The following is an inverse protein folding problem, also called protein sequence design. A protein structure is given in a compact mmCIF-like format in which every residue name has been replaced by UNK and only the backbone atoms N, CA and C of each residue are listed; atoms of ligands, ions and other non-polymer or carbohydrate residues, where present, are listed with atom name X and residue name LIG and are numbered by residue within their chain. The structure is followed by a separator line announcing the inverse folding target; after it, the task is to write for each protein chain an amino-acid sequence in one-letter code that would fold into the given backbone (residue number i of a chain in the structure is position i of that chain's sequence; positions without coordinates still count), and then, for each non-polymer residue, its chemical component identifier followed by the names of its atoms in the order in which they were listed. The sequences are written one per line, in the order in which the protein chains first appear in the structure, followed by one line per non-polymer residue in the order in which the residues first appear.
data_IF_384053000367
#
_entry.id   IF_384053000367
#
_cell.length_a   1.000
_cell.length_b   1.000
_cell.length_c   1.000
_cell.angle_alpha   90.00
_cell.angle_beta   90.00
_cell.angle_gamma   90.00
#
_symmetry.space_group_name_H-M   'P 1'
#
loop_
_entity.id
_entity.type
_entity.pdbx_description
1 polymer ?
#
# COMPACT_ATOMS: atom_id res chain seq x y z
N UNK A 1 -42.90 -46.65 15.42
CA UNK A 1 -42.84 -44.97 15.60
C UNK A 1 -41.23 -44.81 14.95
N UNK A 2 -41.50 -44.39 13.13
CA UNK A 2 -40.32 -44.18 12.51
C UNK A 2 -40.69 -41.87 12.32
N UNK A 3 -39.66 -41.38 13.14
CA UNK A 3 -39.67 -39.93 12.97
C UNK A 3 -38.50 -39.64 11.69
N UNK A 4 -39.58 -39.28 10.76
CA UNK A 4 -39.04 -38.93 9.56
C UNK A 4 -38.22 -37.39 9.78
N UNK A 5 -37.21 -37.52 10.23
CA UNK A 5 -36.90 -35.91 9.86
C UNK A 5 -36.57 -35.31 8.37
N UNK A 6 -37.82 -34.40 8.44
CA UNK A 6 -37.67 -33.41 7.03
C UNK A 6 -36.60 -33.18 6.97
N UNK A 7 -35.45 -33.37 6.11
CA UNK A 7 -34.72 -32.08 5.67
C UNK A 7 -34.96 -31.33 4.70
N UNK A 8 -34.96 -30.93 5.63
CA UNK A 8 -35.73 -29.13 4.91
C UNK A 8 -34.68 -28.61 3.55
N UNK A 9 -35.56 -28.69 2.52
CA UNK A 9 -34.25 -28.16 1.29
C UNK A 9 -34.03 -27.08 1.93
N UNK A 10 -31.91 -27.30 1.86
CA UNK A 10 -31.18 -26.30 1.91
C UNK A 10 -31.31 -25.85 0.64
N UNK A 11 -30.83 -24.75 0.04
CA UNK A 11 -29.90 -24.61 -1.15
C UNK A 11 -28.53 -23.98 -0.57
N UNK A 12 -27.45 -25.04 -0.82
CA UNK A 12 -25.95 -24.54 -0.81
C UNK A 12 -25.58 -23.92 -1.42
N UNK A 13 -24.61 -22.70 -1.17
CA UNK A 13 -24.58 -21.96 -1.60
C UNK A 13 -24.09 -22.09 -3.08
N UNK A 14 -24.94 -20.81 -4.23
CA UNK A 14 -24.55 -21.11 -5.54
C UNK A 14 -22.67 -19.91 -5.90
N UNK A 15 -22.03 -20.92 -6.77
CA UNK A 15 -20.94 -19.87 -6.85
C UNK A 15 -20.82 -19.43 -8.49
N UNK A 16 -20.93 -18.14 -8.71
CA UNK A 16 -20.48 -17.90 -10.38
C UNK A 16 -18.96 -17.98 -10.44
N UNK A 17 -18.71 -18.90 -11.44
CA UNK A 17 -16.85 -19.08 -11.70
C UNK A 17 -17.10 -17.35 -13.29
N UNK A 18 -16.31 -16.65 -13.10
CA UNK A 18 -16.09 -15.41 -13.75
C UNK A 18 -14.37 -15.25 -13.82
N UNK A 19 -14.05 -15.64 -15.17
CA UNK A 19 -12.46 -15.62 -15.25
C UNK A 19 -11.66 -16.36 -14.48
N UNK A 20 -11.94 -17.84 -14.30
CA UNK A 20 -10.95 -18.34 -13.41
C UNK A 20 -10.51 -18.88 -12.18
N UNK A 21 -11.51 -17.30 -11.46
CA UNK A 21 -11.69 -17.55 -10.26
C UNK A 21 -12.72 -17.64 -9.61
N UNK A 22 -13.11 -18.26 -8.38
CA UNK A 22 -14.08 -18.08 -7.82
C UNK A 22 -14.20 -17.09 -6.94
N UNK A 23 -14.45 -15.75 -7.63
CA UNK A 23 -14.70 -14.98 -6.47
C UNK A 23 -16.24 -15.42 -5.65
N UNK A 24 -16.35 -15.64 -4.92
CA UNK A 24 -16.84 -15.51 -4.03
C UNK A 24 -18.07 -14.75 -4.08
N UNK A 25 -19.35 -14.68 -4.63
CA UNK A 25 -20.44 -14.01 -5.09
C UNK A 25 -20.96 -13.27 -3.48
N UNK A 26 -20.62 -12.07 -2.87
CA UNK A 26 -21.78 -12.05 -1.87
C UNK A 26 -22.93 -12.24 -2.93
N UNK A 27 -23.72 -13.23 -2.42
CA UNK A 27 -25.05 -13.08 -2.59
C UNK A 27 -25.84 -12.29 -1.40
N UNK A 28 -25.95 -10.79 -1.70
CA UNK A 28 -26.24 -9.92 -0.67
C UNK A 28 -27.97 -9.99 -0.12
N UNK A 29 -28.50 -11.13 -0.71
CA UNK A 29 -29.87 -11.49 -0.02
C UNK A 29 -30.17 -12.76 -0.92
N UNK A 30 -30.55 -14.09 -0.17
CA UNK A 30 -31.64 -14.77 -1.00
C UNK A 30 -32.76 -14.33 -1.55
N UNK A 31 -33.02 -14.26 -2.57
CA UNK A 31 -33.77 -13.41 -3.62
C UNK A 31 -35.73 -13.99 -3.12
N UNK A 32 -35.43 -15.25 -2.76
CA UNK A 32 -36.51 -16.26 -2.31
C UNK A 32 -36.12 -17.33 -0.70
N UNK A 33 -37.30 -17.30 -0.26
CA UNK A 33 -36.90 -18.28 0.72
C UNK A 33 -37.67 -19.54 0.89
N UNK A 34 -36.93 -20.53 1.79
CA UNK A 34 -36.67 -21.59 1.51
C UNK A 34 -38.70 -22.05 1.84
N UNK A 35 -39.36 -21.36 2.39
CA UNK A 35 -40.85 -21.29 2.57
C UNK A 35 -41.43 -21.07 1.59
N UNK A 36 -41.45 -19.87 0.87
CA UNK A 36 -42.11 -19.16 -0.10
C UNK A 36 -41.06 -20.39 -2.02
N UNK A 37 -40.20 -21.08 -1.07
CA UNK A 37 -40.13 -22.54 -2.13
C UNK A 37 -41.10 -23.52 -2.43
N UNK A 38 -41.36 -23.97 -1.10
CA UNK A 38 -41.99 -24.79 -0.37
C UNK A 38 -43.74 -24.42 -0.88
N UNK A 39 -44.15 -23.42 -0.59
CA UNK A 39 -45.29 -23.07 -0.91
C UNK A 39 -45.80 -23.08 -2.42
N UNK A 40 -44.80 -22.67 -3.11
CA UNK A 40 -45.08 -22.70 -4.42
C UNK A 40 -45.14 -24.45 -5.37
N UNK A 41 -44.90 -25.51 -4.40
CA UNK A 41 -44.59 -26.45 -5.35
C UNK A 41 -43.53 -27.06 -6.22
N UNK A 42 -42.86 -26.20 -6.53
CA UNK A 42 -41.64 -26.25 -7.79
C UNK A 42 -40.69 -27.03 -7.28
N UNK A 43 -40.75 -28.56 -8.05
CA UNK A 43 -39.65 -28.71 -8.70
C UNK A 43 -38.89 -28.00 -9.73
N UNK A 44 -37.76 -27.28 -9.47
CA UNK A 44 -36.86 -26.93 -9.88
C UNK A 44 -36.62 -27.49 -11.03
N UNK A 45 -37.05 -27.92 -12.14
CA UNK A 45 -36.82 -28.11 -13.54
C UNK A 45 -36.18 -27.00 -14.32
N UNK A 46 -36.67 -25.93 -14.01
CA UNK A 46 -35.85 -24.63 -14.55
C UNK A 46 -35.61 -23.57 -13.80
N UNK A 47 -34.64 -23.30 -13.52
CA UNK A 47 -34.21 -21.95 -13.05
C UNK A 47 -33.83 -20.91 -13.84
N UNK A 48 -35.10 -19.83 -13.88
CA UNK A 48 -34.58 -18.72 -15.01
C UNK A 48 -34.17 -17.55 -14.11
N UNK A 49 -32.55 -17.41 -14.23
CA UNK A 49 -31.77 -16.28 -13.33
C UNK A 49 -31.86 -15.02 -14.22
N UNK A 50 -32.62 -14.15 -13.58
CA UNK A 50 -31.41 -12.83 -14.38
C UNK A 50 -30.42 -12.27 -13.48
N UNK A 51 -29.04 -12.20 -13.78
CA UNK A 51 -28.10 -11.69 -13.62
C UNK A 51 -28.20 -10.44 -14.21
N UNK A 52 -27.82 -9.44 -13.56
CA UNK A 52 -27.00 -8.34 -13.77
C UNK A 52 -26.04 -7.91 -13.50
N UNK A 53 -25.08 -8.11 -14.97
CA UNK A 53 -23.33 -7.52 -14.29
C UNK A 53 -23.56 -5.87 -14.46
N UNK A 54 -23.10 -5.23 -13.08
CA UNK A 54 -22.84 -3.88 -12.70
C UNK A 54 -21.83 -3.77 -12.97
N UNK A 55 -21.22 -2.66 -13.94
CA UNK A 55 -19.69 -2.34 -14.30
C UNK A 55 -19.75 -1.18 -13.38
N UNK A 56 -18.36 -1.38 -12.59
CA UNK A 56 -18.20 0.32 -11.76
C UNK A 56 -17.23 0.01 -12.04
N UNK A 57 -16.57 1.66 -13.42
CA UNK A 57 -15.94 1.83 -13.97
C UNK A 57 -14.47 2.34 -13.24
N UNK A 58 -14.88 2.83 -12.06
CA UNK A 58 -13.87 3.57 -11.08
C UNK A 58 -13.55 2.85 -10.27
N UNK A 59 -13.81 1.01 -9.88
CA UNK A 59 -13.34 0.34 -9.05
C UNK A 59 -12.31 -0.34 -9.89
N UNK A 60 -13.21 -0.77 -11.46
CA UNK A 60 -11.89 -1.03 -12.55
C UNK A 60 -10.47 -0.52 -12.42
N UNK A 61 -10.71 0.51 -12.57
CA UNK A 61 -9.78 1.71 -12.72
C UNK A 61 -8.75 1.63 -11.57
N UNK A 62 -9.46 1.79 -10.10
CA UNK A 62 -8.63 1.47 -9.18
C UNK A 62 -8.23 0.25 -8.43
N UNK A 63 -8.56 -1.04 -9.46
CA UNK A 63 -7.97 -2.16 -9.20
C UNK A 63 -6.73 -2.13 -10.18
N UNK A 64 -7.24 -1.53 -11.48
CA UNK A 64 -6.23 -1.62 -12.54
C UNK A 64 -4.65 -0.73 -12.32
N UNK A 65 -4.89 0.36 -11.29
CA UNK A 65 -3.68 1.63 -10.58
C UNK A 65 -3.10 0.43 -9.48
N UNK A 66 -3.89 -0.17 -8.89
CA UNK A 66 -2.99 -1.36 -7.83
C UNK A 66 -2.37 -2.41 -8.16
N UNK A 67 -3.17 -2.80 -9.57
CA UNK A 67 -1.74 -3.98 -10.47
C UNK A 67 -0.65 -2.97 -10.70
N UNK A 68 -0.64 -1.92 -11.24
CA UNK A 68 0.32 -0.85 -11.61
C UNK A 68 1.43 -0.47 -10.93
N UNK A 69 1.01 -0.40 -9.72
CA UNK A 69 1.56 0.18 -8.51
C UNK A 69 2.18 -1.52 -8.06
N UNK A 70 1.84 -2.58 -7.70
CA UNK A 70 2.56 -3.85 -7.71
C UNK A 70 3.77 -4.03 -8.80
N UNK A 71 2.98 -3.70 -10.07
CA UNK A 71 4.35 -4.17 -10.91
C UNK A 71 5.51 -3.39 -10.96
N UNK A 72 5.23 -1.89 -10.45
CA UNK A 72 6.07 -0.52 -10.49
C UNK A 72 6.59 -0.83 -9.38
N UNK A 73 6.24 -1.66 -8.15
CA UNK A 73 6.92 -1.79 -6.72
C UNK A 73 6.97 -0.36 -5.77
N UNK A 74 5.66 0.28 -5.96
CA UNK A 74 4.81 1.21 -5.98
C UNK A 74 4.18 1.06 -4.61
N UNK A 75 4.78 0.77 -3.48
CA UNK A 75 4.00 0.04 -2.04
C UNK A 75 3.71 1.24 -1.30
N UNK A 76 3.93 2.61 -1.83
CA UNK A 76 3.50 3.66 -0.44
C UNK A 76 1.93 3.88 -1.09
N UNK A 77 1.75 3.56 -2.11
CA UNK A 77 0.55 4.00 -3.12
C UNK A 77 -0.49 3.10 -2.87
N UNK A 78 -0.16 2.25 -2.60
CA UNK A 78 -0.59 1.09 -2.18
C UNK A 78 -1.28 0.90 -0.13
N UNK A 79 -0.38 1.48 0.18
CA UNK A 79 -0.86 1.55 1.51
C UNK A 79 -1.66 3.37 1.18
N UNK A 80 -1.10 4.40 0.96
CA UNK A 80 -2.59 5.13 0.22
C UNK A 80 -3.43 4.79 0.28
N UNK A 81 -3.96 3.62 -1.00
CA UNK A 81 -4.71 3.47 -1.42
C UNK A 81 -6.13 3.12 -0.44
N UNK A 82 -5.40 1.76 0.82
CA UNK A 82 -5.77 1.63 1.37
C UNK A 82 -5.90 2.49 2.52
N UNK A 83 -5.71 3.39 2.93
CA UNK A 83 -5.77 4.55 3.79
C UNK A 83 -7.02 5.43 3.26
N UNK A 84 -7.23 5.66 2.01
CA UNK A 84 -8.11 6.59 1.55
C UNK A 84 -9.21 5.98 1.09
N UNK A 85 -9.64 5.16 1.44
CA UNK A 85 -11.34 3.99 1.15
C UNK A 85 -11.78 3.60 2.60
N UNK A 86 -13.39 3.61 2.30
CA UNK A 86 -13.74 3.47 4.24
C UNK A 86 -13.41 2.16 4.46
N UNK A 87 -12.84 2.31 6.15
CA UNK A 87 -12.36 0.91 6.58
C UNK A 87 -12.88 -0.49 6.13
N UNK A 88 -14.15 -0.10 6.36
CA UNK A 88 -14.81 -1.74 6.10
C UNK A 88 -14.56 -2.28 4.81
N UNK A 89 -14.65 -1.26 3.80
CA UNK A 89 -14.34 -1.69 2.35
C UNK A 89 -12.36 -2.05 2.57
N UNK A 90 -11.68 -1.73 2.66
CA UNK A 90 -10.59 -2.04 3.11
C UNK A 90 -10.38 -3.21 3.52
N UNK A 91 -10.66 -3.71 4.85
CA UNK A 91 -10.85 -4.72 5.47
C UNK A 91 -11.43 -6.06 4.32
N UNK A 92 -12.74 -5.79 3.81
CA UNK A 92 -12.85 -7.07 3.03
C UNK A 92 -12.18 -7.16 1.94
N UNK A 93 -11.20 -6.07 1.40
CA UNK A 93 -10.70 -6.15 0.16
C UNK A 93 -9.36 -6.53 0.69
N UNK A 94 -8.93 -6.57 2.07
CA UNK A 94 -7.37 -7.64 2.27
C UNK A 94 -7.59 -8.80 1.90
N UNK A 95 -8.94 -9.57 2.47
CA UNK A 95 -9.23 -10.92 2.12
C UNK A 95 -9.50 -11.29 0.57
N UNK A 96 -9.84 -10.37 -0.05
CA UNK A 96 -9.81 -10.53 -1.28
C UNK A 96 -8.46 -10.68 -2.24
N UNK A 97 -7.51 -9.78 -1.73
CA UNK A 97 -6.06 -9.25 -2.42
C UNK A 97 -5.13 -10.25 -1.92
N UNK A 98 -5.83 -11.28 -0.87
CA UNK A 98 -5.07 -12.31 -0.01
C UNK A 98 -5.51 -13.68 -1.04
N UNK A 99 -6.14 -13.29 -2.04
CA UNK A 99 -5.92 -14.67 -2.81
C UNK A 99 -5.11 -14.32 -4.43
N UNK A 100 -4.37 -13.46 -4.32
CA UNK A 100 -3.73 -13.05 -5.53
C UNK A 100 -2.17 -13.63 -5.78
N UNK A 101 -1.99 -14.18 -6.88
CA UNK A 101 -1.01 -14.78 -7.05
C UNK A 101 0.22 -14.44 -7.05
N UNK A 102 0.05 -13.29 -7.78
CA UNK A 102 1.70 -12.57 -7.95
C UNK A 102 1.71 -11.15 -7.06
N UNK A 103 3.25 -11.10 -6.42
CA UNK A 103 3.79 -10.35 -5.04
C UNK A 103 2.61 -9.96 -4.54
N UNK A 104 2.15 -11.14 -3.86
CA UNK A 104 0.45 -11.25 -3.22
C UNK A 104 1.46 -10.84 -1.74
N UNK A 105 2.38 -11.42 -0.97
CA UNK A 105 2.84 -10.93 0.10
C UNK A 105 3.59 -9.66 0.47
N UNK A 106 3.99 -8.74 -0.67
CA UNK A 106 4.15 -7.44 -0.28
C UNK A 106 2.60 -6.60 -0.60
N UNK A 107 1.68 -7.11 -1.75
CA UNK A 107 0.63 -5.91 -1.67
C UNK A 107 -0.28 -6.47 -0.15
N UNK A 108 -0.44 -7.58 0.23
CA UNK A 108 -1.10 -7.34 1.16
C UNK A 108 -0.72 -7.20 2.45
N UNK A 109 0.67 -7.31 2.71
CA UNK A 109 1.19 -6.53 4.22
C UNK A 109 1.35 -5.36 4.29
N UNK A 110 1.58 -4.25 2.93
CA UNK A 110 1.42 -3.10 2.64
C UNK A 110 -0.05 -2.09 3.18
N UNK A 111 -1.19 -3.29 2.42
CA UNK A 111 -2.63 -3.02 2.30
C UNK A 111 -2.48 -3.16 4.00
N UNK A 112 -2.37 -4.61 4.72
CA UNK A 112 -2.89 -4.67 6.29
C UNK A 112 -2.51 -3.83 7.36
N UNK A 113 -1.01 -3.41 7.03
CA UNK A 113 -0.08 -2.45 7.43
C UNK A 113 -0.59 -1.16 7.24
N UNK A 114 -1.60 -0.43 6.30
CA UNK A 114 -2.46 0.46 6.27
C UNK A 114 -3.62 0.77 6.88
N UNK A 115 -4.18 -0.04 6.62
CA UNK A 115 -5.53 -0.18 7.71
C UNK A 115 -5.40 -0.72 8.86
N UNK A 116 -4.06 -0.98 9.40
CA UNK A 116 -3.88 -1.30 10.77
C UNK A 116 -4.24 -2.33 11.28
N UNK A 117 -5.74 -2.78 12.56
CA UNK A 117 -6.02 -3.59 12.93
C UNK A 117 -6.92 -4.49 12.01
N UNK A 118 -6.64 -5.71 11.94
CA UNK A 118 -7.42 -6.62 11.07
C UNK A 118 -7.65 -7.43 12.13
N UNK A 119 -8.95 -8.16 11.98
CA UNK A 119 -9.61 -8.89 12.57
C UNK A 119 -10.77 -9.72 12.31
N UNK A 120 -11.18 -11.03 12.36
CA UNK A 120 -12.24 -11.88 12.51
C UNK A 120 -11.54 -12.66 10.84
N UNK A 121 -12.45 -13.12 10.06
CA UNK A 121 -12.11 -14.26 8.81
C UNK A 121 -11.60 -13.02 7.87
N UNK A 122 -11.27 -11.76 7.98
CA UNK A 122 -9.67 -11.29 7.18
C UNK A 122 -9.23 -11.69 7.22
N UNK A 123 -8.35 -11.83 9.06
CA UNK A 123 -7.15 -11.71 9.45
C UNK A 123 -6.73 -13.38 9.16
N UNK A 124 -8.13 -14.47 9.57
CA UNK A 124 -7.95 -16.11 9.03
C UNK A 124 -7.72 -15.98 7.68
N UNK A 125 -7.66 -15.68 6.28
CA UNK A 125 -7.85 -15.87 5.71
C UNK A 125 -6.43 -15.37 5.13
N UNK A 126 -5.76 -14.07 5.46
CA UNK A 126 -4.57 -13.54 5.42
C UNK A 126 -3.41 -14.71 6.24
N UNK A 127 -3.79 -15.19 7.32
CA UNK A 127 -2.92 -16.24 7.66
C UNK A 127 -2.75 -17.37 7.04
N UNK A 128 -3.80 -17.81 6.34
CA UNK A 128 -4.02 -18.95 5.62
C UNK A 128 -3.08 -19.17 4.60
N UNK A 129 -3.04 -17.84 3.50
CA UNK A 129 -2.50 -17.63 2.30
C UNK A 129 -0.80 -17.27 2.53
N UNK A 130 -0.49 -16.65 3.95
CA UNK A 130 0.55 -16.37 3.91
C UNK A 130 2.04 -17.28 3.70
N UNK A 131 1.78 -18.48 4.52
CA UNK A 131 2.15 -19.59 4.29
C UNK A 131 3.16 -20.38 3.22
N UNK A 132 1.65 -20.57 2.23
CA UNK A 132 2.58 -20.63 0.80
C UNK A 132 2.88 -19.13 -0.19
N UNK A 133 2.70 -18.52 0.18
CA UNK A 133 3.39 -16.90 -0.48
C UNK A 133 4.07 -16.49 -0.06
N UNK A 134 4.94 -16.65 0.92
CA UNK A 134 6.25 -16.63 1.49
C UNK A 134 6.91 -17.73 1.08
N UNK A 135 6.22 -18.65 0.69
CA UNK A 135 7.34 -19.52 0.22
C UNK A 135 7.87 -19.72 -1.73
N UNK A 136 6.45 -19.11 -2.14
CA UNK A 136 6.44 -19.03 -3.40
C UNK A 136 7.14 -17.20 -4.26
N UNK A 137 7.00 -16.56 -3.21
CA UNK A 137 7.76 -14.96 -3.46
C UNK A 137 8.64 -14.89 -1.78
N UNK A 138 9.70 -15.91 -1.92
CA UNK A 138 10.52 -15.17 -0.92
C UNK A 138 11.84 -14.36 -1.03
N UNK A 139 11.52 -14.02 -2.04
CA UNK A 139 12.38 -12.51 -2.48
C UNK A 139 11.85 -11.07 -2.60
N UNK A 140 10.18 -11.30 -1.51
CA UNK A 140 9.70 -10.30 -1.57
C UNK A 140 9.90 -9.59 -0.10
N UNK A 141 10.09 -11.06 0.38
CA UNK A 141 10.62 -10.69 2.29
C UNK A 141 10.96 -9.28 2.49
N UNK A 142 12.61 -9.30 2.16
CA UNK A 142 12.88 -7.84 2.66
C UNK A 142 11.96 -6.64 2.31
N UNK A 143 11.01 -6.16 1.55
CA UNK A 143 10.26 -5.25 1.28
C UNK A 143 9.06 -4.95 2.53
N UNK A 144 8.97 -6.39 2.47
CA UNK A 144 7.59 -6.48 3.96
C UNK A 144 8.47 -6.65 5.42
N UNK A 145 9.44 -6.79 5.45
CA UNK A 145 10.41 -6.61 6.95
C UNK A 145 9.81 -5.59 7.86
N UNK A 146 10.24 -4.41 7.27
CA UNK A 146 10.52 -3.19 7.29
C UNK A 146 8.72 -2.97 8.08
N UNK A 147 7.48 -3.68 7.54
CA UNK A 147 6.29 -3.18 8.29
C UNK A 147 5.99 -4.11 9.22
N UNK A 148 6.39 -5.15 9.44
CA UNK A 148 6.28 -5.85 10.86
C UNK A 148 5.94 -5.22 12.26
N UNK A 149 6.57 -4.47 12.51
CA UNK A 149 6.05 -3.67 13.81
C UNK A 149 4.55 -3.11 13.51
N UNK A 150 4.35 -2.52 12.46
CA UNK A 150 2.94 -1.81 12.12
C UNK A 150 1.67 -2.89 11.55
N UNK A 151 2.19 -4.12 11.72
CA UNK A 151 1.20 -5.31 11.68
C UNK A 151 0.05 -5.57 13.45
N UNK A 152 -0.47 -6.28 13.46
CA UNK A 152 -1.20 -6.96 14.40
C UNK A 152 -0.31 -7.89 14.95
N UNK A 153 0.00 -8.57 16.09
CA UNK A 153 0.68 -9.00 16.54
C UNK A 153 0.33 -10.71 15.78
N UNK A 154 -1.11 -10.96 15.97
CA UNK A 154 -1.35 -12.14 14.67
C UNK A 154 -0.96 -12.67 13.82
N UNK A 155 -0.83 -11.19 12.81
CA UNK A 155 -0.27 -11.80 11.38
C UNK A 155 1.52 -11.72 11.70
N UNK A 156 1.07 -10.45 12.67
CA UNK A 156 3.52 -10.40 13.06
C UNK A 156 3.68 -12.14 13.12
N UNK A 157 2.87 -12.54 14.01
CA UNK A 157 3.32 -14.58 14.32
C UNK A 157 3.15 -15.04 12.86
N UNK A 158 2.06 -15.02 12.29
CA UNK A 158 2.19 -15.90 11.30
C UNK A 158 2.86 -15.67 9.91
N UNK A 159 3.18 -14.54 9.75
CA UNK A 159 4.77 -13.88 8.96
C UNK A 159 5.65 -14.90 9.28
N UNK A 160 6.54 -14.62 10.87
CA UNK A 160 7.43 -15.28 11.22
C UNK A 160 6.93 -16.88 11.26
N UNK A 161 6.00 -17.63 11.15
CA UNK A 161 5.81 -19.08 11.31
C UNK A 161 6.05 -19.15 10.18
N UNK A 162 5.58 -18.44 9.19
CA UNK A 162 5.72 -18.92 7.71
C UNK A 162 6.79 -18.98 7.03
N UNK A 163 7.55 -17.73 7.49
CA UNK A 163 9.43 -17.64 7.32
C UNK A 163 9.85 -18.91 7.59
N UNK A 164 9.96 -19.00 9.21
CA UNK A 164 11.05 -20.22 9.92
C UNK A 164 10.02 -21.72 9.07
N UNK A 165 9.19 -21.88 8.60
CA UNK A 165 8.46 -23.31 8.19
C UNK A 165 9.01 -22.79 6.21
N UNK A 166 9.11 -22.22 5.60
CA UNK A 166 10.01 -22.18 4.33
C UNK A 166 11.47 -22.28 4.45
N UNK A 167 11.75 -21.65 5.82
CA UNK A 167 13.46 -21.74 5.55
C UNK A 167 14.08 -23.03 6.06
N UNK A 168 12.93 -23.50 6.88
CA UNK A 168 13.45 -24.93 7.99
C UNK A 168 13.11 -26.23 7.13
N UNK A 169 11.72 -26.42 6.93
CA UNK A 169 10.75 -27.33 6.69
C UNK A 169 11.26 -27.58 5.17
N UNK A 170 11.02 -26.71 4.30
CA UNK A 170 11.07 -26.65 2.87
C UNK A 170 12.63 -26.44 2.06
N UNK A 171 13.27 -25.88 2.92
CA UNK A 171 14.34 -25.62 2.14
C UNK A 171 15.71 -26.79 2.52
N UNK A 172 15.40 -27.83 1.82
CA UNK A 172 16.53 -28.76 2.33
C UNK A 172 17.53 -29.02 1.69
N UNK A 173 17.78 -27.80 1.22
CA UNK A 173 18.98 -27.85 0.25
C UNK A 173 19.86 -26.26 0.56
N UNK A 174 19.21 -25.43 1.64
CA UNK A 174 19.65 -23.81 1.82
C UNK A 174 19.45 -23.39 0.42
N UNK A 175 18.58 -23.73 -0.61
CA UNK A 175 17.96 -23.03 -1.45
C UNK A 175 17.31 -21.58 -1.54
N UNK A 176 16.23 -21.34 -0.69
CA UNK A 176 15.47 -20.42 0.08
C UNK A 176 16.29 -19.69 0.55
N UNK A 177 17.27 -19.78 1.66
CA UNK A 177 17.45 -19.15 2.39
C UNK A 177 18.96 -18.21 1.56
N UNK A 178 19.76 -19.52 0.81
CA UNK A 178 20.33 -18.33 -0.30
C UNK A 178 19.62 -17.35 -0.98
N UNK A 179 18.99 -17.44 -1.69
CA UNK A 179 17.35 -15.91 -2.63
C UNK A 179 17.22 -15.73 -1.32
N UNK A 180 16.83 -16.01 -0.16
CA UNK A 180 16.58 -14.62 1.22
C UNK A 180 17.82 -13.41 1.35
N UNK A 181 18.93 -14.23 1.31
CA UNK A 181 20.15 -13.45 1.99
C UNK A 181 20.35 -12.70 0.46
N UNK A 182 20.58 -13.40 -0.93
CA UNK A 182 20.63 -12.60 -2.13
C UNK A 182 19.59 -11.30 -2.78
N UNK A 183 18.60 -11.72 -1.86
CA UNK A 183 17.41 -10.65 -1.94
C UNK A 183 17.92 -9.52 -1.04
N UNK A 184 18.12 -9.88 0.10
CA UNK A 184 18.31 -9.04 1.17
C UNK A 184 19.56 -8.22 1.19
N UNK A 185 20.85 -8.44 0.49
CA UNK A 185 22.41 -7.83 -0.11
C UNK A 185 21.77 -6.85 -1.09
N UNK A 186 20.62 -7.41 -2.54
CA UNK A 186 20.02 -6.35 -3.76
C UNK A 186 19.30 -5.27 -2.76
N UNK A 187 18.39 -5.83 -1.90
CA UNK A 187 17.50 -4.70 -1.79
C UNK A 187 18.05 -3.42 -0.52
N UNK A 188 18.88 -4.05 0.46
CA UNK A 188 19.76 -3.29 0.88
C UNK A 188 20.86 -2.25 -0.02
N UNK A 189 21.60 -2.90 -0.77
CA UNK A 189 22.59 -2.14 -1.81
C UNK A 189 21.75 -1.07 -2.77
N UNK A 190 20.01 -1.33 -3.05
CA UNK A 190 19.84 -0.28 -3.59
C UNK A 190 19.48 0.79 -2.74
N UNK A 191 18.82 0.44 -1.58
CA UNK A 191 18.05 1.44 -0.44
C UNK A 191 19.73 2.49 0.38
N UNK A 192 20.54 1.49 -0.04
CA UNK A 192 22.31 2.84 0.23
C UNK A 192 22.33 3.74 -0.73
N UNK A 193 22.54 3.17 -2.30
CA UNK A 193 22.07 3.78 -3.37
C UNK A 193 21.30 5.01 -3.87
N UNK A 194 20.18 4.64 -3.12
CA UNK A 194 18.49 5.65 -3.47
C UNK A 194 19.38 6.31 -1.98
N UNK A 195 19.49 6.35 -0.67
CA UNK A 195 19.63 7.19 0.35
C UNK A 195 21.25 8.53 -0.09
N UNK A 196 22.08 7.52 -0.69
CA UNK A 196 23.88 8.00 -0.98
C UNK A 196 23.35 9.14 -2.28
N UNK A 197 22.42 8.79 -3.20
CA UNK A 197 21.54 10.42 -3.99
C UNK A 197 21.07 11.37 -3.37
N UNK A 198 20.24 10.95 -2.20
CA UNK A 198 19.64 11.88 -1.75
C UNK A 198 20.10 12.67 -0.67
N UNK A 199 21.15 12.01 -0.24
CA UNK A 199 22.86 12.81 0.34
C UNK A 199 23.35 14.19 -0.58
N UNK A 200 23.52 13.42 -1.67
CA UNK A 200 24.66 14.50 -2.82
C UNK A 200 23.57 15.13 -3.17
N UNK A 201 22.33 15.20 -3.33
CA UNK A 201 21.27 15.87 -4.40
C UNK A 201 20.58 17.46 -2.81
N UNK A 202 20.94 16.70 -1.70
CA UNK A 202 20.91 17.75 -0.26
C UNK A 202 22.42 18.70 0.11
N UNK A 203 23.07 18.17 -0.08
CA UNK A 203 24.70 18.58 -0.47
C UNK A 203 24.90 19.85 -1.28
N UNK A 204 24.15 19.24 -2.46
CA UNK A 204 24.33 19.89 -3.64
C UNK A 204 23.51 21.19 -3.75
N UNK A 205 22.11 21.22 -2.97
CA UNK A 205 21.61 22.32 -2.21
C UNK A 205 21.71 22.92 -1.37
N UNK A 206 22.80 22.81 0.01
CA UNK A 206 23.44 23.29 0.50
C UNK A 206 24.19 24.63 0.35
N UNK A 207 24.92 24.02 -1.00
CA UNK A 207 26.45 24.50 -1.89
C UNK A 207 25.72 25.45 -2.27
N UNK A 208 24.73 25.36 -3.41
CA UNK A 208 24.01 26.33 -4.22
C UNK A 208 23.41 27.69 -3.12
N UNK A 209 22.69 27.14 -1.96
CA UNK A 209 22.28 28.17 -1.09
C UNK A 209 23.89 28.97 -0.21
N UNK A 210 24.83 28.50 -0.29
CA UNK A 210 26.10 28.79 0.61
C UNK A 210 26.16 30.11 -0.28
N UNK A 211 26.51 29.40 -1.46
CA UNK A 211 27.30 30.62 -2.79
C UNK A 211 26.37 31.76 -2.76
N UNK A 212 25.23 31.44 -2.81
CA UNK A 212 23.87 33.02 -3.08
C UNK A 212 24.34 33.38 -1.85
N UNK A 213 24.41 32.63 -0.51
CA UNK A 213 24.57 33.68 0.46
C UNK A 213 25.77 34.68 0.77
N UNK A 214 26.81 34.48 -0.15
CA UNK A 214 28.21 34.85 0.06
C UNK A 214 27.98 35.84 -0.81
N UNK A 215 27.53 35.70 -2.38
CA UNK A 215 26.78 36.72 -2.95
C UNK A 215 26.04 37.53 -2.65
N UNK A 216 25.06 37.87 -1.75
CA UNK A 216 24.36 38.29 -1.34
C UNK A 216 25.26 39.34 -0.45
N UNK A 217 26.21 38.87 0.82
CA UNK A 217 27.00 40.15 1.35
C UNK A 217 28.51 40.12 1.02
N UNK A 218 28.51 39.84 -0.45
CA UNK A 218 29.56 40.81 -1.52
C UNK A 218 29.34 42.27 -1.75
N UNK A 219 27.96 41.82 -1.88
CA UNK A 219 26.53 43.21 -1.87
C UNK A 219 26.70 43.97 -1.26
N UNK A 220 26.78 44.05 -0.24
CA UNK A 220 26.77 45.19 0.68
C UNK A 220 28.02 45.53 1.28
N UNK A 221 28.04 46.58 0.02
CA UNK A 221 28.49 48.21 -0.14
C UNK A 221 28.68 48.53 1.44
N UNK A 222 29.87 48.45 2.44
CA UNK A 222 29.60 49.60 3.82
C UNK A 222 29.29 50.82 2.99
N UNK A 223 28.41 51.48 3.51
CA UNK A 223 28.32 53.22 3.53
C UNK A 223 29.86 53.43 3.55
N UNK A 224 30.01 54.12 2.49
CA UNK A 224 31.38 55.01 2.36
C UNK A 224 31.23 56.30 3.48
N UNK A 225 32.00 56.23 4.66
CA UNK A 225 31.72 57.53 5.23
C UNK A 225 32.22 58.35 4.46
N UNK A 226 31.34 59.32 3.82
CA UNK A 226 31.59 60.72 3.34
C UNK A 226 32.18 61.86 3.90
N UNK A 227 32.56 61.78 4.76
CA UNK A 227 33.49 62.69 5.24
C UNK A 227 33.75 64.44 4.71
N UNK A 228 32.62 64.80 5.17
CA UNK A 228 32.35 66.68 4.89
C UNK A 228 33.27 67.22 5.26
N UNK A 229 34.18 67.55 4.68
CA UNK A 229 35.61 68.32 4.87
C UNK A 229 34.52 69.83 4.22
N UNK A 230 33.68 70.66 5.56
CA UNK A 230 34.20 72.05 5.52
C UNK A 230 35.07 72.91 6.08
N UNK A 231 35.75 73.51 5.24
CA UNK A 231 36.94 74.24 5.55
C UNK A 231 36.25 75.28 4.46
N UNK A 232 36.14 76.89 5.83
CA UNK A 232 35.46 77.75 4.98
C UNK A 232 36.76 78.58 4.93
N UNK A 233 36.36 79.95 4.07
CA UNK A 233 36.74 81.12 3.37
C UNK A 233 35.58 81.66 2.73
N UNK A 234 35.24 83.13 2.53
CA UNK A 234 35.31 84.12 3.52
C UNK A 234 35.14 85.43 2.32
N UNK A 235 34.63 86.09 2.11
CA UNK A 235 34.76 87.60 1.26
C UNK A 235 33.68 88.21 1.70
N UNK A 236 33.63 89.04 2.47
CA UNK A 236 32.65 90.55 2.20
C UNK A 236 33.21 91.13 1.29
N UNK A 237 32.25 91.83 0.33
CA UNK A 237 32.13 93.22 -0.38
C UNK A 237 30.68 93.91 0.07
N UNK A 238 30.88 95.33 -0.09
CA UNK A 238 30.08 96.07 0.57
C UNK A 238 29.22 97.24 -0.60
N UNK A 239 27.90 97.52 -0.62
CA UNK A 239 27.92 98.47 -0.19
C UNK A 239 26.44 98.71 -1.95
N UNK A 240 26.28 99.60 -1.53
CA UNK A 240 25.42 100.81 -2.03
C UNK A 240 23.77 100.99 -3.50
N UNK A 241 22.97 101.53 -2.44
CA UNK A 241 21.96 102.72 -3.72
C UNK A 241 21.05 101.41 -4.54
N UNK A 242 19.61 101.77 -4.83
CA UNK A 242 18.63 103.48 -3.78
C UNK A 242 17.34 102.54 -3.50
#
# INVERSE_FOLDING_TARGET
MGDGGSTSASVAGFHVVLLSGALGGHICKPSISAAALEEAGACLKEVKMKTTICTFPMRALALHYLRMCVAEGCYEEISMMARSIRREVAVHMAAALSAVKRHHLALVLHWVAAIGHVCGPACDAIKFYLKDSILENIRDVPIVLPLLPSLTPAIQNAVKEALLDALFYNDSEGVLLKELVDALIDHTSKDVAERQREVDALRLKIDTLTVADQDRRGTERQPAEMDGEEEGQGEADQGIKA
#
